data_IF_466609493207
#
_entry.id   IF_466609493207
#
_cell.length_a   1.000
_cell.length_b   1.000
_cell.length_c   1.000
_cell.angle_alpha   90.00
_cell.angle_beta   90.00
_cell.angle_gamma   90.00
#
_symmetry.space_group_name_H-M   'P 1'
#
loop_
_entity.id
_entity.type
_entity.pdbx_description
1 polymer ?
#
# COMPACT_ATOMS: atom_id res chain seq x y z
N UNK A 1 29.56 -42.45 -21.70
CA UNK A 1 28.69 -41.48 -22.43
C UNK A 1 27.34 -41.62 -21.67
N UNK A 2 26.55 -40.81 -21.26
CA UNK A 2 26.51 -39.43 -21.34
C UNK A 2 25.98 -38.50 -19.94
N UNK A 3 26.91 -37.39 -19.93
CA UNK A 3 26.74 -36.79 -19.09
C UNK A 3 25.14 -35.51 -19.26
N UNK A 4 24.01 -35.87 -18.31
CA UNK A 4 22.95 -35.12 -18.60
C UNK A 4 22.90 -33.93 -17.28
N UNK A 5 23.26 -32.69 -17.62
CA UNK A 5 23.40 -31.53 -16.46
C UNK A 5 22.16 -31.52 -16.05
N UNK A 6 21.91 -31.54 -14.77
CA UNK A 6 20.94 -30.75 -13.68
C UNK A 6 21.89 -29.47 -13.54
N UNK A 7 21.64 -28.02 -14.08
CA UNK A 7 21.47 -27.32 -13.51
C UNK A 7 20.56 -26.25 -14.38
N UNK A 8 19.81 -25.79 -13.92
CA UNK A 8 18.83 -24.57 -14.21
C UNK A 8 17.51 -23.96 -13.28
N UNK A 9 17.10 -24.35 -12.31
CA UNK A 9 16.19 -24.72 -11.55
C UNK A 9 16.56 -23.39 -10.53
N UNK A 10 17.25 -23.16 -9.72
CA UNK A 10 18.04 -22.82 -8.75
C UNK A 10 18.28 -21.43 -8.96
N UNK A 11 19.18 -20.76 -10.20
CA UNK A 11 19.26 -19.69 -10.92
C UNK A 11 18.41 -18.57 -11.20
N UNK A 12 17.65 -19.09 -11.95
CA UNK A 12 16.28 -17.99 -12.03
C UNK A 12 15.14 -17.70 -10.89
N UNK A 13 15.34 -18.24 -9.47
CA UNK A 13 14.79 -17.60 -8.68
C UNK A 13 15.73 -16.90 -8.34
N UNK A 14 16.77 -16.95 -7.61
CA UNK A 14 17.56 -16.45 -7.30
C UNK A 14 17.98 -14.64 -7.86
N UNK A 15 18.05 -14.61 -8.68
CA UNK A 15 17.75 -13.36 -9.91
C UNK A 15 16.31 -12.55 -9.66
N UNK A 16 15.46 -13.45 -9.08
CA UNK A 16 13.79 -12.87 -9.11
C UNK A 16 13.84 -12.13 -7.63
N UNK A 17 14.46 -12.97 -6.75
CA UNK A 17 14.99 -12.97 -5.08
C UNK A 17 15.99 -11.33 -5.03
N UNK A 18 16.56 -11.47 -5.51
CA UNK A 18 17.98 -9.91 -6.12
C UNK A 18 17.08 -8.88 -6.66
N UNK A 19 16.16 -8.97 -7.47
CA UNK A 19 15.20 -8.01 -7.64
C UNK A 19 14.08 -7.77 -7.11
N UNK A 20 13.71 -8.59 -6.16
CA UNK A 20 12.61 -8.18 -5.28
C UNK A 20 13.43 -7.25 -4.06
N UNK A 21 14.58 -7.84 -3.23
CA UNK A 21 15.81 -7.13 -2.77
C UNK A 21 15.96 -5.59 -3.41
N UNK A 22 16.26 -5.98 -4.63
CA UNK A 22 16.99 -4.30 -4.82
C UNK A 22 15.77 -3.10 -4.61
N UNK A 23 14.32 -4.10 -4.98
CA UNK A 23 12.66 -2.99 -5.41
C UNK A 23 12.77 -2.43 -3.46
N UNK A 24 13.00 -3.66 -2.31
CA UNK A 24 12.75 -3.03 -1.01
C UNK A 24 14.14 -2.39 -0.73
N UNK A 25 15.19 -2.08 -1.06
CA UNK A 25 16.13 -1.06 -1.05
C UNK A 25 15.62 0.43 -1.82
N UNK A 26 15.20 0.29 -2.84
CA UNK A 26 14.85 1.57 -3.24
C UNK A 26 13.51 1.94 -2.63
N UNK A 27 12.99 1.65 -2.73
CA UNK A 27 11.44 1.72 -1.97
C UNK A 27 11.36 2.53 -0.23
N UNK A 28 12.78 1.91 0.38
CA UNK A 28 13.27 2.84 1.57
C UNK A 28 12.54 1.39 2.60
N UNK A 29 12.45 0.33 2.12
CA UNK A 29 11.81 -0.56 3.21
C UNK A 29 12.95 -1.41 3.73
N UNK A 30 14.71 -1.35 3.27
CA UNK A 30 15.53 -2.37 3.83
C UNK A 30 16.67 -1.03 3.58
N UNK A 31 17.47 -1.22 4.48
CA UNK A 31 18.96 -0.04 4.60
C UNK A 31 19.47 -0.75 3.73
N UNK A 32 21.14 0.17 2.93
CA UNK A 32 21.91 -0.58 2.23
C UNK A 32 22.25 -1.80 3.04
N UNK A 33 22.83 -1.66 3.73
CA UNK A 33 23.48 -2.73 4.87
C UNK A 33 22.63 -4.44 4.47
N UNK A 34 21.46 -4.10 5.01
CA UNK A 34 20.35 -5.32 4.68
C UNK A 34 20.08 -5.45 3.51
N UNK A 35 20.14 -5.24 2.65
CA UNK A 35 20.34 -5.60 1.30
C UNK A 35 21.48 -6.59 0.48
N UNK A 36 22.73 -6.12 1.27
CA UNK A 36 23.66 -6.55 1.31
C UNK A 36 24.47 -7.75 1.99
N UNK A 37 23.57 -7.35 2.87
CA UNK A 37 23.35 -8.90 3.93
C UNK A 37 22.70 -9.82 3.83
N UNK A 38 21.49 -9.87 2.76
CA UNK A 38 20.57 -10.65 2.65
C UNK A 38 21.16 -11.12 0.80
N UNK A 39 21.49 -10.32 0.14
CA UNK A 39 22.24 -10.63 -0.98
C UNK A 39 23.46 -11.54 -1.27
N UNK A 40 23.99 -11.34 0.26
CA UNK A 40 25.15 -12.14 -0.34
C UNK A 40 24.51 -13.95 0.91
N UNK A 41 23.73 -13.91 1.50
CA UNK A 41 22.94 -14.96 1.94
C UNK A 41 22.14 -15.66 0.59
N UNK A 42 21.74 -15.24 -0.36
CA UNK A 42 21.17 -15.57 -1.82
C UNK A 42 22.55 -15.95 -2.52
N UNK A 43 23.09 -15.30 -2.61
CA UNK A 43 24.67 -16.02 -3.56
C UNK A 43 25.67 -16.73 -3.11
N UNK A 44 25.47 -17.01 -1.65
CA UNK A 44 26.47 -17.82 -0.95
C UNK A 44 25.67 -19.41 -0.57
N UNK A 45 24.40 -20.09 -0.70
CA UNK A 45 23.83 -20.62 -0.79
C UNK A 45 23.88 -21.73 -1.35
N UNK A 46 24.37 -21.74 -2.14
CA UNK A 46 25.42 -23.21 -3.15
C UNK A 46 25.70 -23.93 -2.17
N UNK A 47 25.80 -25.31 -2.54
CA UNK A 47 26.21 -25.78 -1.02
C UNK A 47 27.76 -25.85 -1.40
N UNK A 48 28.20 -25.76 0.06
CA UNK A 48 29.91 -25.83 0.02
C UNK A 48 29.98 -26.04 1.17
N UNK A 49 30.81 -26.87 1.99
CA UNK A 49 30.82 -27.38 3.49
C UNK A 49 31.44 -26.65 4.25
N UNK A 50 31.31 -26.15 4.94
CA UNK A 50 32.38 -25.27 6.66
C UNK A 50 33.28 -25.34 6.36
N UNK A 51 34.26 -24.23 6.92
CA UNK A 51 35.02 -24.18 8.03
C UNK A 51 35.35 -22.85 8.90
N UNK A 52 35.04 -23.65 10.25
CA UNK A 52 35.07 -22.66 11.01
C UNK A 52 36.77 -21.63 11.06
N UNK A 53 36.43 -19.93 11.34
CA UNK A 53 37.39 -19.90 12.36
C UNK A 53 36.80 -18.32 13.27
N UNK A 54 37.11 -18.30 14.45
CA UNK A 54 36.53 -17.34 15.50
C UNK A 54 37.78 -16.34 15.42
N UNK A 55 37.22 -15.00 15.62
CA UNK A 55 38.08 -14.52 16.49
C UNK A 55 37.18 -13.20 16.86
N UNK A 56 37.11 -12.26 18.23
CA UNK A 56 37.10 -11.45 18.37
C UNK A 56 37.70 -11.02 19.27
N UNK A 57 37.79 -9.79 20.39
CA UNK A 57 37.46 -8.52 20.19
C UNK A 57 38.81 -7.57 19.91
N UNK A 58 38.62 -6.40 19.21
CA UNK A 58 39.51 -5.13 19.79
C UNK A 58 38.59 -3.94 19.26
N UNK A 59 38.66 -3.19 20.86
CA UNK A 59 38.18 -1.74 20.53
C UNK A 59 38.72 -0.53 19.95
N UNK A 60 38.46 0.30 19.93
CA UNK A 60 38.44 2.07 19.53
C UNK A 60 37.71 2.56 18.35
N UNK A 61 37.25 3.51 18.50
CA UNK A 61 37.19 4.45 19.52
C UNK A 61 36.62 6.46 18.77
N UNK A 62 35.99 6.81 18.68
CA UNK A 62 35.40 8.15 18.32
C UNK A 62 33.89 8.42 18.53
N UNK A 63 33.80 10.03 19.41
CA UNK A 63 32.93 10.37 20.02
C UNK A 63 32.31 11.29 18.58
N UNK A 64 31.10 11.64 18.84
CA UNK A 64 29.79 12.04 17.76
C UNK A 64 30.22 13.60 17.28
N UNK A 65 29.96 13.90 15.96
CA UNK A 65 29.89 14.87 15.39
C UNK A 65 28.55 15.37 15.42
N UNK A 66 27.90 16.54 15.73
CA UNK A 66 26.47 16.90 15.79
C UNK A 66 25.98 17.68 14.67
N UNK A 67 25.06 16.69 14.05
CA UNK A 67 24.44 17.11 12.47
C UNK A 67 22.77 17.40 13.27
N UNK A 68 23.01 18.49 12.72
CA UNK A 68 21.41 18.92 12.85
C UNK A 68 19.92 18.54 12.01
N UNK A 69 18.85 18.28 12.51
CA UNK A 69 17.67 17.44 11.91
C UNK A 69 17.22 18.00 10.28
N UNK A 70 17.77 17.50 9.17
CA UNK A 70 17.31 18.22 7.93
C UNK A 70 15.44 17.45 7.84
N UNK A 71 14.71 18.17 8.40
CA UNK A 71 13.29 18.01 7.68
C UNK A 71 13.30 17.75 6.53
N UNK A 72 13.22 16.29 6.01
CA UNK A 72 12.91 15.84 5.04
C UNK A 72 11.06 16.03 4.53
N UNK A 73 10.27 16.46 4.26
CA UNK A 73 9.11 16.75 3.92
C UNK A 73 8.74 15.96 2.85
N UNK A 74 8.36 13.97 3.16
CA UNK A 74 7.66 13.42 2.20
C UNK A 74 6.69 12.88 1.87
N UNK A 75 5.59 13.69 1.94
CA UNK A 75 4.51 13.94 1.59
C UNK A 75 3.94 14.46 0.20
N UNK A 76 4.31 14.12 -1.17
CA UNK A 76 3.64 14.81 -2.37
C UNK A 76 3.68 13.67 -3.60
N UNK A 77 3.82 12.61 -3.55
CA UNK A 77 4.24 11.36 -5.01
C UNK A 77 3.19 10.65 -4.85
N UNK A 78 2.31 10.11 -3.70
CA UNK A 78 1.10 9.36 -4.13
C UNK A 78 -0.07 10.40 -3.95
N UNK A 79 -0.47 11.42 -3.13
CA UNK A 79 -1.37 12.10 -3.28
C UNK A 79 -1.98 12.70 -4.60
N UNK A 80 -0.15 13.39 -5.33
CA UNK A 80 -0.52 13.15 -6.80
C UNK A 80 -1.00 12.61 -7.49
N UNK A 81 -0.38 11.05 -7.74
CA UNK A 81 -0.93 10.08 -8.24
C UNK A 81 -2.33 10.23 -8.13
N UNK A 82 -3.34 9.95 -6.82
CA UNK A 82 -4.42 9.69 -6.67
C UNK A 82 -5.83 10.82 -6.94
N UNK A 83 -4.85 12.44 -7.01
CA UNK A 83 -5.83 13.18 -7.83
C UNK A 83 -5.72 12.77 -9.27
N UNK A 84 -4.80 12.65 -10.18
CA UNK A 84 -4.21 12.50 -11.02
C UNK A 84 -5.37 11.05 -11.75
N UNK A 85 -5.59 10.14 -11.40
CA UNK A 85 -6.32 9.17 -11.69
C UNK A 85 -8.16 9.75 -11.40
N UNK A 86 -8.09 9.80 -9.91
CA UNK A 86 -9.20 10.68 -10.56
C UNK A 86 -10.23 10.97 -11.35
N UNK A 87 -9.21 12.38 -11.70
CA UNK A 87 -9.29 13.43 -12.78
C UNK A 87 -9.77 12.36 -14.17
N UNK A 88 -8.58 11.26 -14.13
CA UNK A 88 -8.79 10.48 -15.25
C UNK A 88 -9.83 9.92 -15.44
N UNK A 89 -10.40 8.63 -14.38
CA UNK A 89 -11.82 8.49 -14.32
C UNK A 89 -12.60 8.95 -14.80
N UNK A 90 -12.73 10.67 -14.66
CA UNK A 90 -14.02 11.64 -15.42
C UNK A 90 -13.96 11.24 -16.91
N UNK A 91 -13.19 10.99 -17.36
CA UNK A 91 -13.31 11.19 -19.36
C UNK A 91 -13.97 10.20 -19.64
N UNK A 92 -14.04 9.13 -19.04
CA UNK A 92 -14.58 7.86 -19.74
C UNK A 92 -15.89 7.86 -18.96
N UNK A 93 -16.91 8.84 -18.22
CA UNK A 93 -17.87 8.72 -17.93
C UNK A 93 -18.87 9.95 -18.55
N UNK A 94 -18.18 10.79 -18.60
CA UNK A 94 -18.92 12.16 -19.13
C UNK A 94 -18.99 11.54 -20.87
N UNK A 95 -17.92 10.78 -21.32
CA UNK A 95 -18.47 10.45 -22.79
C UNK A 95 -19.85 9.23 -22.44
N UNK A 96 -19.89 8.58 -21.78
CA UNK A 96 -21.43 7.43 -21.83
C UNK A 96 -22.29 8.27 -21.45
N UNK A 97 -22.62 9.38 -20.65
CA UNK A 97 -23.80 10.37 -19.76
C UNK A 97 -23.76 11.40 -21.41
N UNK A 98 -23.13 11.87 -22.15
CA UNK A 98 -23.17 12.75 -22.96
C UNK A 98 -24.26 11.94 -24.48
N UNK A 99 -23.55 10.72 -24.74
CA UNK A 99 -24.35 9.67 -25.51
C UNK A 99 -25.58 9.39 -25.10
N UNK A 100 -25.89 9.12 -24.07
CA UNK A 100 -27.02 8.67 -23.24
C UNK A 100 -28.11 9.93 -23.34
N UNK A 101 -28.25 10.64 -23.32
CA UNK A 101 -28.61 12.02 -23.79
C UNK A 101 -29.57 12.01 -24.92
N UNK A 102 -29.10 11.40 -25.54
CA UNK A 102 -30.04 11.64 -27.28
C UNK A 102 -31.14 10.60 -27.42
N UNK A 103 -31.02 9.76 -26.58
CA UNK A 103 -32.32 8.69 -27.04
C UNK A 103 -32.94 8.47 -25.28
N UNK A 104 -33.57 9.57 -25.39
CA UNK A 104 -35.09 9.51 -23.77
C UNK A 104 -36.09 8.80 -24.77
N UNK A 105 -35.97 7.18 -23.37
CA UNK A 105 -37.51 6.74 -23.64
C UNK A 105 -37.45 5.80 -22.31
N UNK A 106 -38.41 6.38 -21.63
CA UNK A 106 -38.72 6.37 -20.35
C UNK A 106 -38.76 4.85 -20.00
N UNK A 107 -37.76 4.18 -19.33
CA UNK A 107 -37.57 2.67 -18.60
C UNK A 107 -37.94 3.23 -17.03
N UNK A 108 -38.88 3.21 -16.35
CA UNK A 108 -38.81 2.48 -14.86
C UNK A 108 -37.47 1.74 -14.07
N UNK A 109 -36.58 2.44 -14.66
CA UNK A 109 -35.30 1.99 -13.43
C UNK A 109 -35.22 3.14 -12.80
N UNK A 110 -35.35 2.58 -11.38
CA UNK A 110 -34.94 3.17 -10.18
C UNK A 110 -33.68 4.43 -10.21
N UNK A 111 -33.82 5.49 -11.21
CA UNK A 111 -32.55 5.69 -10.58
C UNK A 111 -31.98 6.91 -9.61
N UNK A 112 -30.99 6.16 -9.16
CA UNK A 112 -30.31 6.25 -7.86
C UNK A 112 -30.63 8.58 -8.03
N UNK A 113 -30.79 9.03 -7.26
CA UNK A 113 -30.87 10.30 -7.33
C UNK A 113 -29.36 10.88 -7.14
N UNK A 114 -28.54 11.81 -7.83
CA UNK A 114 -28.11 12.89 -7.53
C UNK A 114 -27.36 12.95 -5.95
N UNK A 115 -28.22 13.00 -5.33
CA UNK A 115 -28.19 13.43 -3.69
C UNK A 115 -28.06 11.97 -3.06
N UNK A 116 -29.00 10.76 -3.18
CA UNK A 116 -28.38 9.22 -2.80
C UNK A 116 -26.63 8.74 -3.58
N UNK A 117 -26.41 9.52 -4.12
CA UNK A 117 -24.98 9.34 -5.08
C UNK A 117 -23.79 10.11 -3.85
N UNK A 118 -24.39 11.20 -3.74
CA UNK A 118 -23.43 12.38 -2.71
C UNK A 118 -23.66 12.19 -1.17
N UNK A 119 -24.69 11.22 -0.33
CA UNK A 119 -24.68 10.69 0.49
C UNK A 119 -23.60 9.58 0.76
N UNK A 120 -23.89 8.56 -0.34
CA UNK A 120 -23.05 7.25 -0.74
C UNK A 120 -21.58 8.18 -0.44
N UNK A 121 -20.95 8.72 -1.34
CA UNK A 121 -19.86 9.83 -1.59
C UNK A 121 -18.96 9.92 -0.28
N UNK A 122 -19.89 10.58 0.75
CA UNK A 122 -19.36 11.25 1.95
C UNK A 122 -19.29 10.16 3.16
N UNK A 123 -19.93 9.07 2.78
CA UNK A 123 -19.82 7.68 3.58
C UNK A 123 -18.43 7.23 3.43
N UNK A 124 -18.49 7.12 1.94
CA UNK A 124 -17.45 5.86 1.49
C UNK A 124 -16.27 6.89 1.50
N UNK A 125 -16.29 7.92 1.06
CA UNK A 125 -14.71 9.30 1.31
C UNK A 125 -14.41 9.26 2.53
N UNK A 126 -15.37 9.09 4.02
CA UNK A 126 -15.19 8.98 5.18
C UNK A 126 -14.45 7.55 5.34
N UNK A 127 -14.82 6.49 5.22
CA UNK A 127 -14.08 5.24 5.31
C UNK A 127 -12.75 4.90 4.79
N UNK A 128 -12.79 6.05 2.98
CA UNK A 128 -11.76 5.67 2.48
C UNK A 128 -10.41 6.57 3.50
N UNK A 129 -11.09 7.24 3.86
CA UNK A 129 -9.64 8.06 4.56
C UNK A 129 -8.91 7.36 6.25
N UNK A 130 -10.06 7.11 6.67
CA UNK A 130 -9.62 6.13 7.45
C UNK A 130 -8.52 4.72 7.27
N UNK A 131 -9.42 3.68 6.23
CA UNK A 131 -8.84 3.09 5.45
C UNK A 131 -7.22 3.26 5.37
N UNK A 132 -6.96 4.66 4.47
CA UNK A 132 -5.63 4.81 3.73
C UNK A 132 -4.75 5.59 4.84
N UNK A 133 -5.01 6.11 6.15
CA UNK A 133 -4.47 6.41 7.03
C UNK A 133 -3.55 5.43 7.91
N UNK A 134 -4.48 4.31 8.15
CA UNK A 134 -4.39 2.77 8.58
C UNK A 134 -3.26 2.54 8.04
N UNK A 135 -3.71 2.22 6.17
CA UNK A 135 -2.55 1.62 5.70
C UNK A 135 -1.14 2.52 5.40
N UNK A 136 -1.00 3.82 5.61
CA UNK A 136 -0.05 4.76 5.89
C UNK A 136 1.10 4.38 7.15
N UNK A 137 0.41 4.49 8.06
CA UNK A 137 0.62 3.81 9.02
C UNK A 137 1.10 2.80 9.36
N UNK A 138 0.97 1.68 8.47
CA UNK A 138 1.30 0.31 8.37
C UNK A 138 2.92 0.60 7.74
N UNK A 139 3.04 1.02 6.57
CA UNK A 139 4.02 1.75 6.03
C UNK A 139 4.99 2.46 6.82
N UNK A 140 4.74 3.30 7.91
CA UNK A 140 5.63 4.04 8.85
C UNK A 140 6.07 3.25 9.38
N UNK A 141 5.30 2.28 10.47
CA UNK A 141 5.75 1.41 10.87
C UNK A 141 6.89 0.42 10.47
N UNK A 142 6.92 -0.09 9.69
CA UNK A 142 7.52 -0.96 8.77
C UNK A 142 8.84 -0.08 8.46
N UNK A 143 8.73 1.21 8.17
CA UNK A 143 9.73 2.05 7.65
C UNK A 143 10.67 3.00 9.34
N UNK A 144 10.37 2.57 10.25
CA UNK A 144 10.96 3.06 11.73
C UNK A 144 11.39 1.80 12.20
N UNK A 145 10.92 0.63 11.83
CA UNK A 145 11.54 -0.61 11.82
C UNK A 145 12.98 -0.65 11.19
N UNK A 146 13.12 -0.56 9.88
CA UNK A 146 14.07 -0.90 9.36
C UNK A 146 14.64 0.46 9.36
N UNK A 147 14.80 2.13 9.62
CA UNK A 147 15.84 2.88 10.27
C UNK A 147 15.68 2.28 11.66
N UNK A 148 15.74 1.38 12.56
CA UNK A 148 16.20 1.16 13.57
C UNK A 148 15.55 2.00 14.95
N UNK A 149 14.74 2.34 14.67
CA UNK A 149 13.73 3.69 15.69
C UNK A 149 12.72 2.79 16.29
N UNK A 150 12.37 1.91 15.97
CA UNK A 150 11.50 0.77 16.75
C UNK A 150 11.78 -0.48 16.73
N UNK A 151 12.12 -1.27 18.23
CA UNK A 151 11.64 -2.37 17.81
C UNK A 151 10.94 -3.64 17.39
N UNK A 152 11.66 -4.65 17.18
CA UNK A 152 11.18 -5.94 16.61
C UNK A 152 9.41 -6.37 17.88
N UNK A 153 9.85 -6.01 18.52
CA UNK A 153 8.21 -5.77 19.75
C UNK A 153 7.64 -5.14 19.55
N UNK A 154 7.69 -3.93 19.48
CA UNK A 154 6.80 -2.69 19.09
C UNK A 154 6.17 -3.13 17.48
N UNK A 155 7.13 -3.45 16.47
CA UNK A 155 6.43 -3.60 15.09
C UNK A 155 5.55 -4.80 15.32
N UNK A 156 5.92 -5.62 15.92
CA UNK A 156 5.02 -7.28 15.96
C UNK A 156 3.25 -6.37 16.59
N UNK A 157 3.47 -5.99 17.88
CA UNK A 157 2.59 -5.39 18.50
C UNK A 157 1.36 -4.18 17.29
N UNK A 158 2.40 -3.78 16.79
CA UNK A 158 1.73 -2.51 16.15
C UNK A 158 1.09 -3.58 14.96
N UNK A 159 1.83 -4.38 14.16
CA UNK A 159 1.05 -5.38 13.51
C UNK A 159 -0.18 -6.10 13.57
N UNK A 160 -0.13 -6.34 14.54
CA UNK A 160 -1.00 -7.14 15.38
C UNK A 160 -2.67 -6.65 15.51
N UNK A 161 -2.19 -5.11 16.25
CA UNK A 161 -3.04 -4.11 16.02
C UNK A 161 -3.70 -3.40 14.47
N UNK A 162 -3.07 -3.54 13.56
CA UNK A 162 -3.44 -3.28 12.06
C UNK A 162 -4.33 -4.78 11.74
N UNK A 163 -3.89 -5.50 11.53
CA UNK A 163 -4.38 -7.00 11.50
C UNK A 163 -6.00 -6.89 11.98
N UNK A 164 -5.72 -6.50 12.92
CA UNK A 164 -6.99 -6.96 13.56
C UNK A 164 -8.52 -5.69 13.28
N UNK A 165 -7.68 -4.16 13.12
CA UNK A 165 -8.52 -3.12 12.11
C UNK A 165 -8.90 -3.71 10.68
N UNK A 166 -7.60 -3.77 10.10
CA UNK A 166 -8.13 -4.39 8.73
C UNK A 166 -8.97 -5.45 8.41
N UNK A 167 -8.96 -6.33 9.13
CA UNK A 167 -9.82 -7.69 9.33
C UNK A 167 -10.93 -7.40 9.82
N UNK A 168 -11.55 -6.09 10.38
CA UNK A 168 -12.64 -5.37 10.80
C UNK A 168 -12.92 -5.28 10.04
N UNK A 169 -12.30 -3.93 9.22
CA UNK A 169 -12.66 -3.13 8.36
C UNK A 169 -12.88 -3.92 6.63
N UNK A 170 -12.52 -4.56 6.52
CA UNK A 170 -12.66 -5.72 4.71
C UNK A 170 -14.30 -6.83 5.27
N UNK A 171 -14.87 -6.39 6.50
CA UNK A 171 -16.22 -7.32 6.85
C UNK A 171 -16.82 -5.78 6.59
N UNK A 172 -16.72 -4.96 6.90
CA UNK A 172 -17.49 -3.39 7.00
C UNK A 172 -18.40 -3.19 5.74
N UNK A 173 -17.55 -3.07 4.82
CA UNK A 173 -18.28 -2.52 3.27
C UNK A 173 -19.46 -3.33 2.55
N UNK A 174 -20.38 -3.55 3.54
CA UNK A 174 -21.56 -4.54 2.81
C UNK A 174 -22.82 -3.77 3.21
N UNK A 175 -22.70 -2.32 2.39
CA UNK A 175 -24.21 -1.57 2.64
C UNK A 175 -23.94 -0.74 1.84
N UNK A 176 -23.81 -1.14 0.74
CA UNK A 176 -24.35 -1.13 -0.79
C UNK A 176 -25.88 -1.62 -1.32
N UNK A 177 -27.05 -0.27 -1.54
CA UNK A 177 -27.81 -0.70 -2.16
C UNK A 177 -28.50 -0.83 -3.68
N UNK A 178 -27.32 -0.62 -4.53
CA UNK A 178 -27.59 -1.48 -6.04
C UNK A 178 -25.91 -2.05 -6.53
N UNK A 179 -26.16 -2.47 -7.40
CA UNK A 179 -24.36 -3.56 -7.93
C UNK A 179 -23.31 -2.20 -7.99
N UNK A 180 -23.58 -1.09 -8.26
CA UNK A 180 -22.50 -0.32 -8.90
C UNK A 180 -21.81 0.36 -7.38
N UNK A 181 -22.68 0.70 -6.07
CA UNK A 181 -22.53 0.80 -4.95
C UNK A 181 -21.72 -0.70 -4.31
N UNK A 182 -22.08 -1.55 -4.24
CA UNK A 182 -21.22 -3.00 -4.23
C UNK A 182 -20.36 -3.20 -4.82
N UNK A 183 -19.78 -2.80 -6.32
CA UNK A 183 -18.50 -3.27 -7.00
C UNK A 183 -17.55 -2.11 -6.56
N UNK A 184 -17.88 -1.12 -6.34
CA UNK A 184 -17.17 0.44 -5.84
C UNK A 184 -16.80 -0.28 -3.88
N UNK A 185 -17.84 -1.00 -3.20
CA UNK A 185 -17.63 -0.91 -1.95
C UNK A 185 -16.42 -2.45 -1.92
N UNK A 186 -16.69 -2.89 -2.67
CA UNK A 186 -15.85 -4.47 -3.00
C UNK A 186 -14.52 -3.87 -2.85
N UNK A 187 -13.84 -2.78 -3.85
CA UNK A 187 -12.31 -2.75 -4.08
C UNK A 187 -11.45 -2.35 -2.45
N UNK A 188 -12.91 -1.62 -1.32
CA UNK A 188 -12.58 -1.33 -0.40
C UNK A 188 -12.12 -2.49 0.64
N UNK A 189 -12.91 -3.75 0.55
CA UNK A 189 -12.74 -5.08 1.07
C UNK A 189 -11.20 -5.48 0.80
N UNK A 190 -11.26 -5.41 -0.57
CA UNK A 190 -10.17 -5.72 -0.70
C UNK A 190 -8.72 -5.26 -0.38
N UNK A 191 -8.85 -3.63 -0.29
CA UNK A 191 -7.58 -3.03 0.25
C UNK A 191 -7.72 -3.15 1.29
N UNK A 192 -8.42 -3.41 2.27
CA UNK A 192 -8.06 -3.88 3.28
C UNK A 192 -8.06 -5.45 3.92
N UNK A 193 -8.00 -6.44 3.44
CA UNK A 193 -7.83 -8.13 3.06
C UNK A 193 -6.68 -7.80 2.80
N UNK A 194 -6.31 -7.07 1.82
CA UNK A 194 -4.47 -6.95 1.37
C UNK A 194 -3.78 -6.73 2.41
N UNK A 195 -4.09 -5.34 3.03
CA UNK A 195 -3.37 -4.90 4.08
C UNK A 195 -3.02 -5.72 5.86
N UNK A 196 -4.22 -6.94 5.54
CA UNK A 196 -4.43 -7.72 6.63
C UNK A 196 -3.16 -8.88 6.34
N UNK A 197 -3.33 -8.97 4.94
CA UNK A 197 -2.43 -9.91 4.92
C UNK A 197 -1.06 -9.84 4.31
N UNK A 198 -0.50 -8.68 4.70
CA UNK A 198 0.64 -8.08 4.35
C UNK A 198 1.21 -8.21 5.92
N UNK A 199 0.59 -7.67 6.57
CA UNK A 199 0.46 -7.48 8.31
C UNK A 199 0.55 -9.06 8.86
N UNK A 200 -0.21 -9.74 8.43
CA UNK A 200 0.11 -11.20 8.66
C UNK A 200 1.99 -11.91 7.83
N UNK A 201 1.83 -11.60 7.08
CA UNK A 201 3.36 -11.83 6.33
C UNK A 201 5.04 -11.13 7.17
N UNK A 202 4.44 -9.67 7.29
CA UNK A 202 5.49 -9.22 7.97
C UNK A 202 5.61 -9.84 9.48
N UNK A 203 4.88 -9.95 10.17
CA UNK A 203 4.91 -11.13 11.35
C UNK A 203 5.19 -12.31 11.75
N UNK A 204 5.12 -13.17 10.31
CA UNK A 204 5.95 -14.44 10.11
C UNK A 204 7.32 -14.31 9.74
N UNK A 205 7.68 -13.10 9.27
CA UNK A 205 8.97 -12.82 8.85
C UNK A 205 9.58 -12.43 10.09
N UNK A 206 9.17 -11.39 11.29
CA UNK A 206 9.40 -11.52 12.32
C UNK A 206 9.80 -13.08 12.76
N UNK A 207 8.65 -13.43 12.75
CA UNK A 207 9.03 -14.82 13.98
C UNK A 207 9.72 -15.19 13.31
N UNK A 208 10.20 -15.86 12.30
CA UNK A 208 11.26 -16.85 11.42
C UNK A 208 12.06 -16.59 10.68
N UNK A 209 12.06 -14.83 10.23
CA UNK A 209 13.27 -14.33 9.10
C UNK A 209 13.55 -15.00 7.97
N UNK A 210 12.41 -15.32 7.41
CA UNK A 210 12.58 -16.08 6.40
C UNK A 210 11.66 -14.91 5.13
N UNK A 211 12.69 -14.76 4.06
CA UNK A 211 12.58 -13.71 2.88
C UNK A 211 10.86 -14.05 2.16
N UNK A 212 10.89 -15.29 1.95
CA UNK A 212 9.87 -15.19 1.43
C UNK A 212 8.42 -14.66 2.26
N UNK A 213 8.18 -14.72 3.21
CA UNK A 213 7.45 -13.78 4.04
C UNK A 213 7.44 -12.31 3.88
N UNK A 214 8.27 -11.81 3.49
CA UNK A 214 8.80 -10.73 3.29
C UNK A 214 8.33 -10.27 1.75
N UNK A 215 8.71 -11.30 0.80
CA UNK A 215 8.11 -10.73 -0.69
C UNK A 215 6.88 -10.75 -0.61
N UNK A 216 5.54 -11.84 0.31
CA UNK A 216 3.97 -11.94 0.25
C UNK A 216 3.90 -10.80 0.78
N UNK A 217 4.51 -10.50 2.10
CA UNK A 217 4.30 -8.91 2.42
C UNK A 217 4.47 -7.49 1.73
N UNK A 218 5.46 -7.88 1.19
CA UNK A 218 5.35 -6.82 -0.67
C UNK A 218 4.59 -6.50 -1.54
N UNK A 219 4.22 -8.04 -1.76
CA UNK A 219 3.50 -8.36 -2.78
C UNK A 219 1.47 -7.90 -2.00
N UNK A 220 1.66 -7.89 -1.30
CA UNK A 220 -0.25 -7.80 -0.13
C UNK A 220 0.32 -6.43 -0.41
N UNK A 221 0.87 -5.29 -0.26
CA UNK A 221 1.17 -4.05 -0.01
C UNK A 221 0.74 -3.44 -1.47
N UNK A 222 1.29 -3.83 -2.33
CA UNK A 222 1.30 -3.99 -3.76
C UNK A 222 -0.17 -3.64 -4.00
N UNK A 223 -1.11 -4.63 -3.73
CA UNK A 223 -2.65 -5.38 -3.85
C UNK A 223 -2.84 -4.69 -3.78
N UNK A 224 -2.93 -3.90 -1.93
CA UNK A 224 -3.72 -2.85 -0.96
C UNK A 224 -3.33 -1.53 -1.83
N UNK A 225 -2.21 -0.95 -2.55
CA UNK A 225 -1.98 0.11 -3.06
C UNK A 225 -2.85 0.14 -4.65
N UNK A 226 -3.25 -0.79 -5.34
CA UNK A 226 -3.88 -1.25 -6.47
C UNK A 226 -5.36 -0.43 -5.86
N UNK A 227 -5.62 -1.41 -5.40
CA UNK A 227 -6.94 -1.01 -4.84
C UNK A 227 -7.10 0.15 -4.20
N UNK A 228 -6.69 1.04 -3.50
CA UNK A 228 -7.17 2.08 -3.19
C UNK A 228 -6.91 3.05 -4.34
N UNK A 229 -6.12 3.03 -5.69
CA UNK A 229 -5.96 3.35 -6.62
C UNK A 229 -7.32 3.25 -7.66
N UNK A 230 -7.59 2.11 -7.46
CA UNK A 230 -9.04 2.26 -7.80
C UNK A 230 -10.17 2.65 -7.66
N UNK A 231 -10.28 2.67 -5.76
CA UNK A 231 -11.25 3.47 -5.53
C UNK A 231 -11.27 4.82 -5.79
N UNK A 232 -9.95 5.51 -5.85
CA UNK A 232 -9.84 6.80 -6.32
C UNK A 232 -10.12 7.28 -7.76
N UNK A 233 -9.94 6.52 -8.34
CA UNK A 233 -10.21 6.49 -9.96
C UNK A 233 -11.58 6.10 -9.89
N UNK A 234 -12.29 4.97 -9.13
CA UNK A 234 -13.81 4.90 -9.71
C UNK A 234 -14.85 5.71 -8.70
N UNK A 235 -14.01 7.20 -7.56
CA UNK A 235 -14.69 7.99 -6.92
C UNK A 235 -15.06 9.25 -7.93
N UNK A 236 -14.26 9.25 -9.06
CA UNK A 236 -14.77 10.14 -9.69
C UNK A 236 -16.16 10.07 -11.01
N UNK A 237 -16.11 8.77 -10.89
CA UNK A 237 -16.97 8.43 -11.68
C UNK A 237 -18.17 8.74 -11.03
N UNK A 238 -18.00 8.12 -9.59
CA UNK A 238 -19.34 8.77 -8.33
C UNK A 238 -19.56 9.81 -8.33
N UNK A 239 -18.59 10.86 -8.56
CA UNK A 239 -18.94 11.90 -8.33
C UNK A 239 -19.98 12.91 -9.05
N UNK A 240 -19.07 12.64 -10.53
CA UNK A 240 -20.20 12.83 -11.68
C UNK A 240 -21.56 12.74 -11.44
N UNK A 241 -21.90 11.21 -10.87
CA UNK A 241 -23.27 10.57 -10.85
C UNK A 241 -23.50 11.55 -10.05
N UNK A 242 -23.09 12.01 -8.69
CA UNK A 242 -23.75 12.65 -7.95
C UNK A 242 -23.93 14.23 -7.95
N UNK A 243 -23.50 14.62 -9.87
CA UNK A 243 -24.22 16.28 -10.24
C UNK A 243 -22.86 17.21 -9.78
N UNK A 244 -21.87 16.98 -9.39
CA UNK A 244 -20.78 17.73 -9.62
C UNK A 244 -19.97 18.04 -10.67
N UNK A 245 -19.45 18.88 -11.25
CA UNK A 245 -18.88 19.61 -12.40
C UNK A 245 -17.88 18.64 -12.23
N UNK A 246 -16.69 18.91 -13.57
CA UNK A 246 -15.39 18.52 -13.42
C UNK A 246 -14.59 19.69 -12.64
N UNK A 247 -15.01 21.16 -12.34
CA UNK A 247 -14.23 21.72 -11.66
C UNK A 247 -15.05 22.01 -10.34
N UNK A 248 -15.88 21.47 -9.65
CA UNK A 248 -15.84 21.14 -8.77
C UNK A 248 -15.08 20.25 -8.02
N UNK A 249 -15.54 18.72 -8.79
CA UNK A 249 -14.68 17.94 -8.81
C UNK A 249 -13.43 18.04 -8.34
N UNK A 250 -12.29 18.50 -9.04
CA UNK A 250 -11.13 19.32 -9.08
C UNK A 250 -10.71 19.76 -7.50
N UNK A 251 -12.05 21.07 -7.19
CA UNK A 251 -11.50 21.53 -6.01
C UNK A 251 -12.05 20.56 -5.01
N UNK A 252 -13.16 19.91 -5.03
CA UNK A 252 -13.28 18.54 -3.67
C UNK A 252 -11.97 17.58 -3.67
N UNK A 253 -11.86 17.06 -4.60
CA UNK A 253 -10.79 16.19 -4.24
C UNK A 253 -9.14 16.89 -4.19
N UNK A 254 -8.95 18.45 -4.90
CA UNK A 254 -7.94 18.97 -3.96
C UNK A 254 -7.58 19.29 -2.83
N UNK A 255 -9.15 19.53 -1.94
CA UNK A 255 -9.10 20.41 -0.59
C UNK A 255 -8.89 18.98 -0.03
N UNK A 256 -9.79 17.51 -0.12
CA UNK A 256 -9.80 16.55 0.31
C UNK A 256 -8.64 15.75 0.75
N UNK A 257 -7.76 15.93 -0.23
CA UNK A 257 -6.52 15.15 -0.32
C UNK A 257 -5.44 16.10 0.47
N UNK A 258 -5.51 17.03 0.61
CA UNK A 258 -4.24 17.71 1.40
C UNK A 258 -4.94 17.42 2.86
N UNK A 259 -6.58 17.48 3.18
CA UNK A 259 -6.49 17.38 4.91
C UNK A 259 -5.89 16.00 5.00
N UNK A 260 -5.81 15.04 4.33
CA UNK A 260 -5.62 13.54 4.30
C UNK A 260 -4.06 13.46 4.49
N UNK A 261 -3.74 14.64 3.94
CA UNK A 261 -2.04 14.59 3.82
C UNK A 261 -1.46 15.28 5.54
N UNK A 262 -2.41 16.36 5.78
CA UNK A 262 -2.04 16.72 7.08
C UNK A 262 -2.60 15.58 8.20
N UNK A 263 -3.38 14.82 8.03
CA UNK A 263 -4.04 13.85 9.30
C UNK A 263 -3.27 12.61 9.17
N UNK A 264 -2.22 12.76 8.09
CA UNK A 264 -1.06 11.24 8.15
C UNK A 264 0.43 12.15 8.45
N UNK A 265 0.59 13.05 8.61
CA UNK A 265 1.83 14.30 8.38
C UNK A 265 1.77 14.24 10.58
N UNK A 266 0.39 14.66 10.81
CA UNK A 266 -0.28 15.01 12.08
C UNK A 266 0.18 13.81 13.41
N UNK A 267 -0.62 12.59 12.60
CA UNK A 267 -0.72 10.95 13.00
C UNK A 267 0.62 10.60 13.60
N UNK A 268 2.16 10.68 13.02
CA UNK A 268 3.23 10.51 13.36
C UNK A 268 4.39 10.82 14.43
N UNK A 269 3.50 12.10 15.48
CA UNK A 269 4.13 12.38 16.32
C UNK A 269 3.32 12.36 17.85
N UNK A 270 2.70 10.62 17.74
CA UNK A 270 2.09 10.63 18.97
C UNK A 270 2.71 9.11 19.69
#
# INVERSE_FOLDING_TARGET
MDNKITGSETSIGIADEIAKLKKLLDDGILTQDEYDQQKSRLLNNTPTESTNSASSPQNQGLQPSPEKPKKTGKGCLISVLIVLLVIAGIISVVTKITENSNNATSSNTTSTSAESWREFDDRTWADFKNLYVSHSRLLQNVSLFSEGRVSKLELYDSMKQAKEYFRKAAMSFDYGNNSEEKTYLSSFSSMALSDQMATESIMKYLDKGNISDLSKATDHLEDAKEAALLIASNRGTLLVRAGYTQEEISEKINSEMAELEEQISNGGNS
#
